data_IF_420302256969
#
_entry.id   IF_420302256969
#
_cell.length_a   1.000
_cell.length_b   1.000
_cell.length_c   1.000
_cell.angle_alpha   90.00
_cell.angle_beta   90.00
_cell.angle_gamma   90.00
#
_symmetry.space_group_name_H-M   'P 1'
#
loop_
_entity.id
_entity.type
_entity.pdbx_description
1 polymer ?
#
# COMPACT_ATOMS: atom_id res chain seq x y z
N UNK A 1 -19.57 -9.87 2.74
CA UNK A 1 -18.22 -10.66 2.00
C UNK A 1 -17.57 -9.13 0.84
N UNK A 2 -16.73 -8.68 1.04
CA UNK A 2 -16.00 -7.31 0.15
C UNK A 2 -15.38 -7.64 -0.92
N UNK A 3 -15.16 -7.26 -2.31
CA UNK A 3 -14.20 -7.02 -3.37
C UNK A 3 -13.74 -5.61 -3.24
N UNK A 4 -12.23 -6.08 -2.56
CA UNK A 4 -11.09 -4.87 -2.52
C UNK A 4 -9.87 -4.87 -3.67
N UNK A 5 -9.61 -3.50 -4.24
CA UNK A 5 -8.71 -3.39 -5.01
C UNK A 5 -7.83 -2.43 -3.72
N UNK A 6 -6.21 -2.77 -3.82
CA UNK A 6 -5.46 -2.39 -3.02
C UNK A 6 -4.09 -1.67 -3.96
N UNK A 7 -3.71 -0.65 -3.68
CA UNK A 7 -2.67 0.20 -4.58
C UNK A 7 -1.57 0.58 -3.46
N UNK A 8 -0.53 0.12 -3.59
CA UNK A 8 0.60 0.80 -3.13
C UNK A 8 1.90 0.78 -4.39
N UNK A 9 2.23 2.47 -3.96
CA UNK A 9 3.62 2.68 -5.30
C UNK A 9 4.55 4.20 -4.71
N UNK A 10 3.85 4.15 -2.73
CA UNK A 10 5.49 4.44 -2.60
C UNK A 10 6.83 4.34 -2.32
N UNK A 11 6.91 3.15 -3.10
CA UNK A 11 8.58 2.75 -3.07
C UNK A 11 8.80 2.50 -4.10
N UNK A 12 10.20 2.04 -4.67
CA UNK A 12 10.18 1.62 -6.18
C UNK A 12 9.45 0.93 -7.11
N UNK A 13 8.96 -0.21 -5.76
CA UNK A 13 7.87 -1.32 -6.09
C UNK A 13 6.24 -0.76 -6.42
N UNK A 14 5.82 -1.22 -7.52
CA UNK A 14 4.21 -1.34 -7.92
C UNK A 14 4.19 -2.04 -7.65
N UNK A 15 3.25 -2.14 -6.33
CA UNK A 15 2.22 -3.31 -5.80
C UNK A 15 0.55 -3.22 -5.67
N UNK A 16 -0.12 -4.40 -6.27
CA UNK A 16 -1.45 -4.72 -6.31
C UNK A 16 -2.04 -5.50 -6.27
N UNK A 17 -3.30 -5.13 -5.35
CA UNK A 17 -3.79 -6.78 -5.17
C UNK A 17 -4.78 -6.68 -5.30
N UNK A 18 -5.78 -7.72 -5.42
CA UNK A 18 -7.61 -8.29 -5.06
C UNK A 18 -8.15 -8.56 -5.07
N UNK A 19 -9.02 -8.56 -4.51
CA UNK A 19 -9.83 -9.49 -3.25
C UNK A 19 -10.68 -10.15 -4.28
N UNK A 20 -11.67 -11.08 -4.80
CA UNK A 20 -13.39 -11.48 -4.78
C UNK A 20 -13.74 -11.66 -3.19
N UNK A 21 -14.76 -11.25 -2.78
CA UNK A 21 -15.37 -11.60 -1.18
C UNK A 21 -14.19 -12.54 -0.55
N UNK A 22 -12.91 -12.46 -0.41
CA UNK A 22 -12.26 -13.12 0.38
C UNK A 22 -11.80 -14.92 -0.05
N UNK A 23 -12.51 -15.07 -1.01
CA UNK A 23 -12.58 -16.70 -1.47
C UNK A 23 -11.15 -16.35 -2.94
N UNK A 24 -11.24 -15.60 -3.75
CA UNK A 24 -9.85 -15.25 -4.37
C UNK A 24 -9.27 -13.96 -4.38
N UNK A 25 -7.75 -14.28 -3.65
CA UNK A 25 -6.62 -12.59 -3.94
C UNK A 25 -5.79 -13.04 -5.07
N UNK A 26 -5.83 -11.85 -5.54
CA UNK A 26 -4.50 -11.79 -6.83
C UNK A 26 -3.58 -10.91 -6.37
N UNK A 27 -2.42 -11.02 -6.73
CA UNK A 27 -1.30 -10.07 -6.05
C UNK A 27 -0.59 -9.73 -7.61
N UNK A 28 -0.24 -8.71 -7.81
CA UNK A 28 0.82 -8.22 -9.02
C UNK A 28 2.19 -7.26 -7.90
N UNK A 29 3.70 -7.62 -8.13
CA UNK A 29 4.34 -7.20 -7.18
C UNK A 29 6.06 -6.85 -8.35
N UNK A 30 6.03 -5.68 -8.81
CA UNK A 30 6.93 -5.21 -9.58
C UNK A 30 7.61 -4.46 -9.30
N UNK A 31 8.99 -4.40 -8.99
CA UNK A 31 10.16 -3.80 -9.01
C UNK A 31 10.56 -2.53 -10.32
N UNK A 32 9.81 -1.77 -10.64
CA UNK A 32 9.51 -0.67 -11.61
C UNK A 32 9.86 0.63 -11.22
N UNK A 33 11.11 0.76 -11.03
CA UNK A 33 11.31 2.67 -10.71
C UNK A 33 10.84 3.69 -12.09
N UNK A 34 10.22 4.41 -11.52
CA UNK A 34 9.97 5.82 -12.86
C UNK A 34 9.16 5.04 -13.71
N UNK A 35 8.73 4.19 -13.55
CA UNK A 35 7.92 3.36 -14.70
C UNK A 35 6.09 3.26 -13.87
N UNK A 36 6.08 3.84 -13.19
CA UNK A 36 4.79 3.69 -12.41
C UNK A 36 3.64 4.15 -12.90
N UNK A 37 4.03 5.51 -13.34
CA UNK A 37 2.74 6.10 -14.02
C UNK A 37 2.80 5.27 -15.72
N UNK A 38 2.94 4.95 -16.02
CA UNK A 38 3.16 4.05 -17.31
C UNK A 38 1.99 2.76 -17.06
N UNK A 39 2.62 1.86 -16.55
CA UNK A 39 2.52 0.82 -16.17
C UNK A 39 1.23 0.26 -14.94
N UNK A 40 0.67 1.52 -13.94
CA UNK A 40 0.08 1.20 -13.33
C UNK A 40 -1.55 0.80 -13.62
N UNK A 41 -1.86 1.64 -14.81
CA UNK A 41 -2.90 1.23 -14.78
C UNK A 41 -3.67 -0.61 -16.00
N UNK A 42 -2.53 -0.09 -17.16
CA UNK A 42 -2.10 -1.41 -17.00
C UNK A 42 -2.09 -2.96 -16.57
N UNK A 43 -1.25 -2.80 -15.53
CA UNK A 43 -1.31 -3.76 -14.52
C UNK A 43 -2.91 -4.05 -13.27
N UNK A 44 -3.25 -2.89 -13.09
CA UNK A 44 -4.71 -2.95 -12.33
C UNK A 44 -5.76 -3.39 -13.14
N UNK A 45 -5.44 -3.15 -14.89
CA UNK A 45 -6.58 -3.74 -15.77
C UNK A 45 -6.23 -5.80 -15.36
N UNK A 46 -4.94 -5.98 -15.96
CA UNK A 46 -4.83 -7.52 -16.15
C UNK A 46 -5.33 -7.93 -14.53
N UNK A 47 -4.67 -7.21 -13.82
CA UNK A 47 -5.13 -7.90 -12.65
C UNK A 47 -6.25 -8.43 -12.10
N UNK A 48 -7.50 -6.63 -12.37
CA UNK A 48 -9.06 -7.63 -12.62
C UNK A 48 -9.59 -8.45 -13.32
N UNK A 49 -8.77 -8.40 -14.53
CA UNK A 49 -8.68 -9.74 -15.83
C UNK A 49 -8.79 -10.80 -15.09
N UNK A 50 -7.80 -11.24 -14.35
CA UNK A 50 -7.19 -12.29 -13.82
C UNK A 50 -8.06 -12.80 -12.60
N UNK A 51 -8.99 -11.98 -12.35
CA UNK A 51 -9.94 -12.45 -11.09
C UNK A 51 -11.39 -12.48 -11.86
N UNK A 52 -11.78 -12.16 -12.98
CA UNK A 52 -12.76 -11.98 -14.17
C UNK A 52 -13.92 -11.05 -12.67
N UNK A 53 -13.08 -9.63 -12.54
CA UNK A 53 -13.86 -9.02 -12.07
C UNK A 53 -13.79 -7.62 -12.96
N UNK A 54 -15.32 -6.76 -13.17
CA UNK A 54 -14.76 -5.56 -13.21
C UNK A 54 -14.34 -4.40 -12.22
N UNK A 55 -14.15 -3.19 -12.35
CA UNK A 55 -14.22 -2.04 -11.77
C UNK A 55 -15.19 -1.47 -11.00
N UNK A 56 -16.73 -2.07 -11.50
CA UNK A 56 -17.75 -1.88 -11.31
C UNK A 56 -18.25 -2.76 -9.88
N UNK A 57 -17.52 -3.64 -9.88
CA UNK A 57 -18.03 -5.12 -8.99
C UNK A 57 -16.89 -4.95 -7.62
N UNK A 58 -16.01 -3.64 -7.37
CA UNK A 58 -15.31 -3.76 -6.42
C UNK A 58 -16.60 -2.78 -4.77
N UNK A 59 -16.27 -2.79 -4.09
CA UNK A 59 -16.93 -2.18 -3.01
C UNK A 59 -15.84 -1.30 -2.32
N UNK A 60 -14.75 -1.67 -2.39
CA UNK A 60 -14.04 -0.24 -1.84
C UNK A 60 -12.90 -0.23 -2.40
N UNK A 61 -11.92 0.65 -2.44
CA UNK A 61 -10.60 0.84 -3.34
C UNK A 61 -9.28 1.04 -2.14
N UNK A 62 -8.34 0.55 -1.68
CA UNK A 62 -7.84 0.60 -0.53
C UNK A 62 -6.31 1.32 -1.22
N UNK A 63 -5.72 2.23 -0.34
CA UNK A 63 -4.09 2.52 -0.84
C UNK A 63 -3.45 3.23 0.01
N UNK A 64 -2.06 3.03 -0.43
CA UNK A 64 -0.61 3.52 0.49
C UNK A 64 -0.72 4.73 0.40
N UNK A 65 -1.26 5.27 1.65
CA UNK A 65 -0.95 6.85 1.80
C UNK A 65 0.38 7.31 2.07
N UNK A 66 1.69 6.55 2.13
CA UNK A 66 3.29 7.29 2.79
C UNK A 66 3.28 6.68 3.81
N UNK A 67 4.27 7.33 4.15
CA UNK A 67 5.37 8.28 3.70
C UNK A 67 6.31 7.20 2.65
N UNK A 68 6.98 7.73 1.68
CA UNK A 68 7.79 7.28 0.72
C UNK A 68 8.06 8.53 -0.12
N UNK A 69 8.29 8.20 -1.56
CA UNK A 69 8.06 8.55 -2.71
C UNK A 69 7.06 9.48 -2.96
N UNK A 70 7.50 11.00 -3.15
CA UNK A 70 6.11 12.05 -3.00
C UNK A 70 5.60 11.69 -4.62
N UNK A 71 6.36 11.70 -5.50
CA UNK A 71 5.32 11.29 -6.68
C UNK A 71 4.54 10.40 -6.83
N UNK A 72 5.02 8.71 -5.97
CA UNK A 72 4.41 7.63 -6.32
C UNK A 72 3.61 7.65 -5.05
N UNK A 73 3.26 8.22 -4.14
CA UNK A 73 2.16 8.28 -3.39
C UNK A 73 1.22 9.21 -3.94
N UNK A 74 1.59 10.38 -4.36
CA UNK A 74 0.39 10.91 -4.93
C UNK A 74 -0.18 10.04 -6.40
N UNK A 75 0.47 9.63 -7.14
CA UNK A 75 -0.17 8.60 -7.71
C UNK A 75 -1.09 8.02 -7.26
N UNK A 76 -0.79 6.93 -6.96
CA UNK A 76 -1.71 5.88 -6.23
C UNK A 76 -3.19 6.56 -5.58
N UNK A 77 -3.08 7.78 -4.82
CA UNK A 77 -3.92 8.47 -4.36
C UNK A 77 -4.66 8.71 -5.28
N UNK A 78 -3.94 9.56 -6.64
CA UNK A 78 -5.10 9.90 -7.35
C UNK A 78 -5.60 9.22 -7.69
N UNK A 79 -5.17 8.35 -8.30
CA UNK A 79 -5.96 6.70 -9.31
C UNK A 79 -7.06 6.29 -8.22
N UNK A 80 -6.61 5.98 -7.06
CA UNK A 80 -8.01 5.34 -6.23
C UNK A 80 -8.69 6.73 -6.03
N UNK A 81 -8.70 7.55 -5.35
CA UNK A 81 -9.79 8.93 -5.49
C UNK A 81 -10.40 9.12 -6.92
N UNK A 82 -9.88 8.93 -7.86
CA UNK A 82 -10.44 8.56 -9.36
C UNK A 82 -11.47 7.97 -9.84
N UNK A 83 -10.83 6.77 -9.00
CA UNK A 83 -11.33 5.21 -9.62
C UNK A 83 -12.85 5.06 -8.43
N UNK A 84 -12.73 5.30 -7.01
CA UNK A 84 -13.83 5.31 -6.08
C UNK A 84 -14.86 6.60 -6.31
N UNK A 85 -14.21 7.66 -6.89
CA UNK A 85 -15.54 8.58 -7.09
C UNK A 85 -16.07 8.52 -8.35
N UNK A 86 -15.67 7.80 -9.34
CA UNK A 86 -16.68 7.24 -10.24
C UNK A 86 -17.45 6.06 -10.59
N UNK A 87 -17.17 5.70 -9.43
CA UNK A 87 -18.18 4.15 -9.15
C UNK A 87 -18.85 4.80 -7.94
N UNK A 88 -19.00 5.62 -7.22
CA UNK A 88 -19.54 5.90 -5.95
C UNK A 88 -19.24 5.20 -4.87
N UNK A 89 -17.70 4.24 -4.44
CA UNK A 89 -17.60 3.50 -3.60
C UNK A 89 -16.33 4.25 -2.63
N UNK A 90 -16.52 3.55 -1.44
CA UNK A 90 -15.45 4.33 -0.04
C UNK A 90 -14.06 4.11 -0.42
N UNK A 91 -12.83 5.16 0.23
CA UNK A 91 -11.55 4.56 0.21
C UNK A 91 -11.38 4.64 1.34
N UNK A 92 -9.90 3.60 1.76
CA UNK A 92 -9.72 3.08 2.84
C UNK A 92 -8.07 3.96 2.49
N UNK A 93 -7.17 4.30 2.99
CA UNK A 93 -6.22 4.72 3.24
C UNK A 93 -5.08 4.38 4.39
N UNK A 94 -3.93 3.57 4.15
CA UNK A 94 -3.07 3.14 5.18
C UNK A 94 -1.63 3.35 4.73
N UNK A 95 -1.05 3.48 5.92
CA UNK A 95 0.47 3.78 5.68
C UNK A 95 1.24 2.54 5.53
N UNK A 96 1.92 3.28 4.67
CA UNK A 96 2.87 2.68 3.89
C UNK A 96 3.96 1.97 5.11
N UNK A 97 4.34 2.30 6.45
CA UNK A 97 4.68 1.76 7.33
C UNK A 97 4.37 0.61 7.96
N UNK A 98 2.73 0.98 8.15
CA UNK A 98 2.27 -0.40 8.28
C UNK A 98 1.75 -1.68 7.41
N UNK A 99 1.86 -1.36 5.83
CA UNK A 99 2.08 -2.48 5.12
C UNK A 99 3.04 -3.00 5.07
N UNK A 100 4.90 -2.31 5.52
CA UNK A 100 5.70 -2.91 5.55
C UNK A 100 5.53 -3.66 7.11
N UNK A 101 4.86 -3.11 7.67
CA UNK A 101 5.17 -3.60 9.53
C UNK A 101 4.14 -4.93 9.56
N UNK A 102 3.08 -5.29 9.08
CA UNK A 102 1.87 -6.10 7.97
C UNK A 102 2.88 -7.13 7.21
N UNK A 103 3.76 -6.81 6.32
CA UNK A 103 4.58 -7.65 5.21
C UNK A 103 4.86 -8.63 6.41
N UNK A 104 5.99 -7.92 7.42
CA UNK A 104 7.19 -8.48 7.81
C UNK A 104 6.67 -9.62 9.03
N UNK A 105 5.57 -9.28 9.61
CA UNK A 105 4.87 -9.67 10.60
C UNK A 105 4.36 -11.21 9.98
N UNK A 106 3.86 -11.03 9.22
CA UNK A 106 3.14 -12.05 7.82
C UNK A 106 4.38 -13.38 7.75
N UNK A 107 5.58 -12.67 7.27
CA UNK A 107 6.55 -13.27 6.98
C UNK A 107 7.42 -14.14 7.80
N UNK A 108 7.97 -13.18 9.14
CA UNK A 108 8.60 -14.16 10.05
C UNK A 108 8.09 -13.75 11.44
N UNK A 109 6.60 -13.73 11.44
CA UNK A 109 5.69 -13.88 12.63
C UNK A 109 6.45 -13.40 14.15
N UNK A 110 7.02 -12.04 13.57
CA UNK A 110 7.44 -11.36 14.69
C UNK A 110 6.29 -10.13 15.45
N UNK A 111 6.51 -10.43 16.85
CA UNK A 111 5.09 -9.27 17.89
C UNK A 111 6.02 -8.40 17.55
N UNK A 112 6.87 -7.81 17.06
CA UNK A 112 7.13 -5.82 17.04
C UNK A 112 8.20 -6.11 15.64
N UNK A 113 8.17 -4.80 15.41
CA UNK A 113 8.34 -4.25 13.64
C UNK A 113 8.79 -2.85 13.77
N UNK A 114 10.05 -2.33 13.95
CA UNK A 114 10.64 -1.43 13.70
C UNK A 114 10.65 -0.85 12.26
N UNK A 115 10.03 -0.06 11.35
CA UNK A 115 10.51 0.13 10.12
C UNK A 115 10.77 1.43 9.78
N UNK A 116 11.75 1.97 9.13
CA UNK A 116 12.95 2.91 8.87
C UNK A 116 12.68 3.57 7.62
N UNK A 117 12.25 4.28 7.09
CA UNK A 117 12.14 4.74 5.53
C UNK A 117 12.99 6.26 5.60
N UNK A 118 13.69 6.11 4.66
CA UNK A 118 14.69 7.49 4.12
C UNK A 118 13.46 8.32 3.29
N UNK A 119 13.82 9.65 4.33
CA UNK A 119 12.69 10.83 4.16
C UNK A 119 13.86 11.86 3.22
N UNK A 120 14.80 11.44 2.53
CA UNK A 120 15.22 12.76 2.30
C UNK A 120 15.87 13.43 2.91
N UNK A 121 17.12 14.65 2.88
CA UNK A 121 17.35 15.24 3.46
C UNK A 121 17.82 14.81 4.78
N UNK A 122 18.72 14.13 4.78
CA UNK A 122 19.22 13.65 6.27
C UNK A 122 18.14 13.14 7.16
N UNK A 123 16.69 13.15 6.80
CA UNK A 123 15.49 12.38 7.82
C UNK A 123 15.27 10.96 7.73
N UNK A 124 14.55 10.59 8.58
CA UNK A 124 14.14 9.06 8.57
C UNK A 124 12.81 9.13 9.17
N UNK A 125 11.93 8.14 8.33
CA UNK A 125 10.28 8.19 9.12
C UNK A 125 10.91 6.67 9.68
N UNK A 126 10.16 7.22 11.01
CA UNK A 126 9.68 6.16 11.97
C UNK A 126 8.94 5.59 12.95
N UNK A 127 8.42 4.04 12.46
CA UNK A 127 7.06 3.54 12.93
C UNK A 127 7.67 2.03 13.73
N UNK A 128 7.45 2.36 15.02
CA UNK A 128 7.19 1.17 16.01
C UNK A 128 5.94 0.30 15.96
N UNK A 129 6.09 -0.57 15.31
CA UNK A 129 4.77 -1.47 15.11
C UNK A 129 4.80 -2.75 16.74
N UNK A 130 3.99 -2.79 17.40
CA UNK A 130 3.51 -3.89 17.86
C UNK A 130 2.02 -5.25 17.52
N UNK A 131 2.13 -6.48 17.91
CA UNK A 131 0.95 -7.46 16.86
C UNK A 131 0.82 -8.15 17.99
N UNK A 132 -0.64 -8.25 18.36
CA UNK A 132 -1.09 -9.37 18.84
C UNK A 132 -1.77 -10.22 17.69
N UNK A 133 -1.70 -11.07 17.99
CA UNK A 133 -2.90 -12.20 16.59
C UNK A 133 -2.97 -11.65 15.28
N UNK A 134 -1.79 -11.35 15.43
CA UNK A 134 -1.59 -11.03 13.66
C UNK A 134 -1.99 -9.15 13.18
N UNK A 135 -2.76 -8.65 14.49
CA UNK A 135 -3.08 -7.49 14.38
C UNK A 135 -2.25 -6.31 14.88
N UNK A 136 -1.43 -5.19 14.18
CA UNK A 136 -1.50 -4.32 14.80
C UNK A 136 -2.02 -3.77 15.84
N UNK A 137 -1.24 -3.68 17.48
CA UNK A 137 -2.15 -3.34 18.44
C UNK A 137 -1.47 -1.98 19.10
N UNK A 138 -0.40 -1.44 18.70
CA UNK A 138 0.10 -0.05 19.03
C UNK A 138 0.59 0.58 17.54
N UNK A 139 0.69 1.85 17.58
CA UNK A 139 1.68 1.73 16.50
C UNK A 139 2.35 3.67 17.26
N UNK A 140 3.52 3.99 16.76
CA UNK A 140 4.19 4.86 17.38
C UNK A 140 5.25 5.56 15.70
N UNK A 141 4.38 6.83 15.25
CA UNK A 141 5.16 7.57 14.47
C UNK A 141 5.98 8.40 14.48
N UNK A 142 7.20 9.17 14.59
CA UNK A 142 8.47 10.10 14.62
C UNK A 142 8.92 10.29 12.93
N UNK A 143 9.22 11.28 12.84
CA UNK A 143 10.46 11.85 12.04
C UNK A 143 11.61 12.29 12.42
N UNK A 144 12.69 11.86 12.25
CA UNK A 144 14.19 12.13 12.66
C UNK A 144 15.21 12.44 12.48
N UNK A 145 15.60 13.76 12.58
CA UNK A 145 17.04 13.98 11.59
C UNK A 145 17.89 13.47 12.32
N UNK A 146 18.65 12.81 11.44
CA UNK A 146 20.37 12.15 11.29
C UNK A 146 21.00 13.80 11.48
N UNK A 147 21.40 14.07 13.31
CA UNK A 147 22.93 14.28 13.26
C UNK A 147 24.22 14.10 12.74
N UNK A 148 24.79 14.68 12.11
CA UNK A 148 26.50 14.29 11.88
C UNK A 148 26.88 14.35 13.44
N UNK A 149 27.71 13.63 14.20
CA UNK A 149 28.49 14.18 14.88
C UNK A 149 29.54 14.63 14.38
#
# INVERSE_FOLDING_TARGET
MSNILAIETSSEACSLAVSNGGDRLEVCHKVIPQQHTEKLLPLMQGLMNDIDLTYQDLDVVATGCGPGSFTGTRLACSITQGLAYSIGIPVISVSSMQILAQGMNREFQCSEVIVLINAHMEQIYVGEFEFSEEKIIFFLRKSIELRSN
#
